data_IF_131856744756
#
_entry.id   IF_131856744756
#
_cell.length_a   1.000
_cell.length_b   1.000
_cell.length_c   1.000
_cell.angle_alpha   90.00
_cell.angle_beta   90.00
_cell.angle_gamma   90.00
#
_symmetry.space_group_name_H-M   'P 1'
#
loop_
_entity.id
_entity.type
_entity.pdbx_description
1 polymer ?
#
# COMPACT_ATOMS: atom_id res chain seq x y z
N UNK A 1 16.54 10.54 20.86
CA UNK A 1 16.24 9.70 20.12
C UNK A 1 14.38 9.88 19.60
N UNK A 2 13.92 10.75 19.00
CA UNK A 2 12.76 10.50 18.46
C UNK A 2 11.76 9.83 17.90
N UNK A 3 11.24 8.89 18.74
CA UNK A 3 10.05 8.40 18.21
C UNK A 3 9.13 9.05 17.66
N UNK A 4 9.61 8.86 16.79
CA UNK A 4 8.21 9.84 15.98
C UNK A 4 7.13 9.26 16.05
N UNK A 5 6.03 9.79 17.25
CA UNK A 5 4.41 9.14 17.90
C UNK A 5 3.46 9.18 17.21
N UNK A 6 3.74 10.21 15.97
CA UNK A 6 2.46 10.54 15.28
C UNK A 6 2.43 9.37 13.72
N UNK A 7 1.62 8.76 13.60
CA UNK A 7 1.25 7.72 12.13
C UNK A 7 1.09 8.81 11.13
N UNK A 8 1.26 9.76 10.98
CA UNK A 8 0.71 10.80 9.69
C UNK A 8 2.13 11.50 9.98
N UNK A 9 3.01 11.37 11.14
CA UNK A 9 4.54 12.24 10.39
C UNK A 9 5.54 10.94 9.92
N UNK A 10 4.56 9.42 9.04
CA UNK A 10 5.18 8.68 8.77
C UNK A 10 4.58 8.23 7.08
N UNK A 11 3.92 9.01 6.22
CA UNK A 11 3.06 9.14 5.40
C UNK A 11 4.17 9.70 3.62
N UNK A 12 4.70 9.00 3.27
CA UNK A 12 5.49 9.66 1.99
C UNK A 12 4.85 9.63 1.01
N UNK A 13 3.14 9.13 0.87
CA UNK A 13 2.40 9.75 -0.14
C UNK A 13 1.16 9.32 0.09
N UNK A 14 0.34 10.07 -0.68
CA UNK A 14 -1.55 9.97 -0.48
C UNK A 14 -1.76 9.88 -1.96
N UNK A 15 -2.34 8.36 -2.06
CA UNK A 15 -2.88 7.90 -2.82
C UNK A 15 -4.23 7.61 -3.23
N UNK A 16 -5.09 8.00 -4.23
CA UNK A 16 -6.18 7.41 -4.17
C UNK A 16 -6.70 6.42 -5.37
N UNK A 17 -7.24 5.25 -4.30
CA UNK A 17 -7.53 3.91 -5.23
C UNK A 17 -9.07 4.26 -6.18
N UNK A 18 -9.39 3.70 -6.91
CA UNK A 18 -10.60 3.79 -7.28
C UNK A 18 -11.50 2.93 -6.88
N UNK A 19 -10.76 1.36 -6.50
CA UNK A 19 -11.55 0.52 -5.64
C UNK A 19 -11.23 -0.04 -4.71
N UNK A 20 -11.34 -0.91 -4.42
CA UNK A 20 -11.44 -1.98 -2.81
C UNK A 20 -10.54 -3.02 -3.07
N UNK A 21 -9.60 -3.30 -4.38
CA UNK A 21 -9.70 -4.40 -4.65
C UNK A 21 -8.34 -4.27 -4.95
N UNK A 22 -7.31 -4.69 -4.28
CA UNK A 22 -5.66 -5.02 -4.65
C UNK A 22 -4.99 -5.19 -5.50
N UNK A 23 -5.79 -6.49 -6.11
CA UNK A 23 -5.02 -6.89 -7.85
C UNK A 23 -5.36 -5.98 -8.75
N UNK A 24 -6.22 -5.06 -8.65
CA UNK A 24 -6.35 -3.99 -9.86
C UNK A 24 -6.01 -2.61 -9.49
N UNK A 25 -5.69 -2.23 -7.74
CA UNK A 25 -5.31 -0.96 -8.05
C UNK A 25 -3.29 -1.07 -7.79
N UNK A 26 -3.31 -1.95 -7.22
CA UNK A 26 -1.32 -2.26 -7.19
C UNK A 26 -0.73 -2.52 -8.31
N UNK A 27 -1.28 -2.99 -9.63
CA UNK A 27 0.07 -3.10 -10.98
C UNK A 27 0.36 -1.39 -11.11
N UNK A 28 -0.96 -0.20 -10.95
CA UNK A 28 -0.53 0.78 -12.00
C UNK A 28 0.12 1.87 -10.38
N UNK A 29 -0.23 1.49 -9.46
CA UNK A 29 0.51 2.07 -8.09
C UNK A 29 2.30 1.84 -8.04
N UNK A 30 2.31 0.10 -8.26
CA UNK A 30 3.59 -0.08 -7.91
C UNK A 30 4.59 0.31 -9.41
N UNK A 31 3.97 0.18 -10.30
CA UNK A 31 4.97 0.63 -11.76
C UNK A 31 4.81 2.27 -11.75
N UNK A 32 4.28 3.04 -10.94
CA UNK A 32 4.41 4.57 -10.53
C UNK A 32 5.29 4.60 -9.86
N UNK A 33 5.59 3.96 -8.80
CA UNK A 33 6.46 3.74 -7.67
C UNK A 33 7.70 3.40 -7.93
N UNK A 34 7.67 2.31 -8.43
CA UNK A 34 9.30 1.93 -9.33
C UNK A 34 10.09 2.80 -9.98
N UNK A 35 9.20 3.84 -11.11
CA UNK A 35 10.06 4.66 -11.15
C UNK A 35 10.88 5.81 -10.45
N UNK A 36 10.26 5.73 -9.61
CA UNK A 36 11.16 6.64 -8.25
C UNK A 36 11.85 6.04 -6.97
N UNK A 37 11.44 4.38 -7.02
CA UNK A 37 12.32 3.76 -6.23
C UNK A 37 12.82 3.08 -6.30
N UNK A 38 12.50 2.62 -7.28
CA UNK A 38 13.22 1.12 -7.94
C UNK A 38 12.31 0.21 -7.45
N UNK A 39 12.56 -1.13 -8.31
CA UNK A 39 11.92 -2.51 -7.59
C UNK A 39 11.13 -2.29 -6.46
N UNK A 40 9.65 -3.21 -6.48
CA UNK A 40 9.08 -3.46 -5.64
C UNK A 40 9.08 -4.93 -5.03
N UNK A 41 8.99 -5.33 -3.99
CA UNK A 41 9.32 -6.54 -3.42
C UNK A 41 7.61 -6.96 -2.34
N UNK A 42 7.73 -6.36 -1.96
CA UNK A 42 6.55 -6.48 -0.75
C UNK A 42 5.10 -5.43 -0.42
N UNK A 43 4.25 -5.54 -1.01
CA UNK A 43 2.80 -4.70 0.08
C UNK A 43 2.67 -4.65 1.09
N UNK A 44 2.26 -4.53 2.16
CA UNK A 44 1.40 -4.95 3.36
C UNK A 44 0.56 -3.95 3.41
N UNK A 45 -0.75 -4.53 3.92
CA UNK A 45 -2.23 -3.76 3.58
C UNK A 45 -3.25 -4.20 4.75
N UNK A 46 -3.81 -3.84 5.44
CA UNK A 46 -5.57 -4.07 6.16
C UNK A 46 -6.06 -5.22 5.54
N UNK A 47 -6.52 -5.78 6.03
CA UNK A 47 -7.45 -7.11 5.21
C UNK A 47 -8.80 -6.21 5.44
N UNK A 48 -8.83 -5.74 6.76
CA UNK A 48 -10.53 -5.44 6.83
C UNK A 48 -10.53 -4.11 5.65
N UNK A 49 -9.84 -3.44 5.68
CA UNK A 49 -10.39 -2.13 4.07
C UNK A 49 -10.56 -2.51 3.20
N UNK A 50 -9.05 -3.65 2.23
CA UNK A 50 -8.96 -4.06 1.73
C UNK A 50 -9.34 -5.64 0.73
N UNK A 51 -9.88 -5.90 -0.26
CA UNK A 51 -10.10 -7.57 -0.14
C UNK A 51 -8.38 -8.39 -0.80
N UNK A 52 -8.10 -8.91 -0.12
CA UNK A 52 -7.49 -9.67 -0.17
C UNK A 52 -7.29 -10.30 -1.41
N UNK A 53 -6.12 -10.94 -1.74
CA UNK A 53 -5.88 -12.23 -3.30
C UNK A 53 -5.18 -13.15 -2.67
N UNK A 54 -5.23 -14.41 -3.06
CA UNK A 54 -4.67 -15.10 -2.78
C UNK A 54 -3.22 -15.80 -3.59
N UNK A 55 -2.78 -14.72 -4.16
CA UNK A 55 -1.79 -14.99 -5.30
C UNK A 55 -0.91 -13.66 -5.14
N UNK A 56 0.48 -13.81 -4.87
CA UNK A 56 1.19 -12.89 -5.59
C UNK A 56 1.40 -12.17 -6.51
N UNK A 57 1.09 -11.06 -6.92
CA UNK A 57 0.92 -10.14 -7.70
C UNK A 57 2.13 -9.88 -8.44
N UNK A 58 1.88 -10.62 -9.82
CA UNK A 58 2.76 -10.12 -10.97
C UNK A 58 2.80 -8.47 -11.65
N UNK A 59 4.26 -7.58 -11.43
CA UNK A 59 3.97 -6.65 -11.98
C UNK A 59 4.95 -6.49 -12.85
N UNK A 60 4.50 -6.38 -14.14
CA UNK A 60 5.79 -6.43 -14.91
C UNK A 60 6.55 -8.16 -14.83
N UNK A 61 7.85 -8.11 -14.79
CA UNK A 61 8.86 -9.14 -14.39
C UNK A 61 8.62 -9.82 -12.75
N UNK A 62 8.45 -8.69 -11.75
CA UNK A 62 8.39 -9.08 -10.88
C UNK A 62 7.50 -9.58 -9.72
N UNK A 63 7.48 -10.58 -8.84
CA UNK A 63 6.27 -11.24 -7.70
C UNK A 63 6.67 -10.04 -6.68
N UNK A 64 5.87 -9.53 -6.53
CA UNK A 64 5.27 -8.17 -5.32
C UNK A 64 4.67 -9.62 -4.26
N UNK A 65 4.67 -9.88 -2.98
CA UNK A 65 4.19 -9.82 -2.29
C UNK A 65 3.01 -9.42 -1.44
N UNK A 66 2.09 -10.07 -1.09
CA UNK A 66 0.58 -9.11 -0.72
C UNK A 66 0.93 -9.70 1.05
N UNK A 67 1.31 -9.18 1.78
CA UNK A 67 1.06 -9.31 3.35
C UNK A 67 -0.20 -9.05 3.69
N UNK A 68 -1.05 -9.75 4.12
CA UNK A 68 -2.23 -8.99 5.35
C UNK A 68 -1.38 -8.78 6.50
N UNK A 69 -1.62 -7.43 6.96
CA UNK A 69 -1.77 -7.04 8.60
C UNK A 69 -2.47 -6.30 9.18
N UNK A 70 -3.10 -6.33 9.95
CA UNK A 70 -3.91 -5.84 10.74
C UNK A 70 -3.44 -4.44 11.12
N UNK A 71 -3.73 -3.52 11.01
CA UNK A 71 -3.39 -2.14 11.20
C UNK A 71 -4.32 -1.23 12.21
N UNK A 72 -4.13 -0.45 12.96
CA UNK A 72 -5.08 0.75 13.70
C UNK A 72 -5.35 1.49 12.43
N UNK A 73 -5.06 1.51 11.75
CA UNK A 73 -4.84 2.58 10.85
C UNK A 73 -5.22 1.94 9.29
N UNK A 74 -6.33 1.90 8.97
CA UNK A 74 -6.55 0.60 7.92
C UNK A 74 -6.82 1.43 6.74
N UNK A 75 -6.50 2.61 6.20
CA UNK A 75 -6.59 3.50 5.23
C UNK A 75 -4.80 3.54 5.19
N UNK A 76 -3.81 3.00 5.49
CA UNK A 76 -2.37 3.08 5.18
C UNK A 76 -1.96 1.66 4.41
N UNK A 77 -1.30 1.66 3.48
CA UNK A 77 -0.55 0.52 2.78
C UNK A 77 1.16 0.91 2.81
N UNK A 78 1.84 -0.21 3.23
CA UNK A 78 2.87 -0.26 3.18
C UNK A 78 3.90 -0.64 2.08
N UNK A 79 4.69 0.10 1.50
CA UNK A 79 5.82 -0.53 0.28
C UNK A 79 7.02 -0.70 0.84
N UNK A 80 7.61 -1.97 0.36
CA UNK A 80 9.20 -2.33 0.59
C UNK A 80 9.75 -2.22 -0.90
N UNK A 81 10.18 -1.68 -0.91
CA UNK A 81 11.62 -1.77 -2.05
C UNK A 81 12.68 -3.06 -1.77
N UNK A 82 13.00 -3.26 -2.62
CA UNK A 82 13.99 -4.33 -2.96
C UNK A 82 15.31 -3.82 -2.20
N UNK A 83 15.77 -2.84 -2.21
CA UNK A 83 17.27 -1.90 -1.78
C UNK A 83 16.93 -1.76 -0.29
N UNK A 84 15.61 -2.47 0.70
CA UNK A 84 14.95 -2.00 2.17
C UNK A 84 14.36 -0.69 2.00
N UNK A 85 14.33 0.04 0.97
CA UNK A 85 13.68 1.34 1.18
C UNK A 85 11.92 1.02 1.41
N UNK A 86 11.17 1.87 2.51
CA UNK A 86 10.00 1.55 3.13
C UNK A 86 9.13 2.74 2.68
N UNK A 87 8.39 2.65 1.94
CA UNK A 87 7.01 4.13 2.00
C UNK A 87 6.05 3.66 2.48
N UNK A 88 5.35 4.69 2.69
CA UNK A 88 3.90 4.92 3.74
C UNK A 88 3.47 5.11 2.53
N UNK A 89 2.15 4.75 2.55
CA UNK A 89 0.93 5.15 1.52
C UNK A 89 -0.40 4.82 2.06
N UNK A 90 -0.54 6.86 2.24
CA UNK A 90 -1.80 7.20 2.73
C UNK A 90 -3.32 7.14 1.49
N UNK A 91 -4.01 5.89 1.25
CA UNK A 91 -5.14 5.27 0.95
C UNK A 91 -6.48 6.56 1.13
N UNK A 92 -6.65 7.71 -0.01
CA UNK A 92 -7.36 8.45 0.25
C UNK A 92 -8.73 7.67 -0.10
N UNK A 93 -9.38 7.09 0.56
CA UNK A 93 -11.34 6.72 -0.21
C UNK A 93 -11.86 8.25 -0.86
N UNK A 94 -12.71 7.96 -1.77
CA UNK A 94 -12.91 8.73 -2.23
C UNK A 94 -14.71 8.97 -1.14
N UNK A 95 -14.78 10.10 -0.96
CA UNK A 95 -15.58 10.79 0.62
C UNK A 95 -17.08 10.49 0.29
N UNK A 96 -17.47 9.18 0.24
CA UNK A 96 -18.82 8.62 -0.24
C UNK A 96 -19.34 7.23 0.53
N UNK A 97 -18.31 6.53 1.31
CA UNK A 97 -18.67 5.47 2.12
C UNK A 97 -19.14 6.19 3.53
N UNK A 98 -19.71 7.36 4.09
CA UNK A 98 -20.88 7.17 5.32
C UNK A 98 -21.09 6.08 5.15
N UNK A 99 -20.30 5.25 6.09
CA UNK A 99 -21.52 3.76 6.63
C UNK A 99 -22.44 3.89 7.01
N UNK A 100 -23.73 3.31 7.09
CA UNK A 100 -24.83 3.13 7.36
C UNK A 100 -25.33 1.90 8.28
#
# INVERSE_FOLDING_TARGET
>A
MHLRTDPKDYIDATWWPRTNNLATELPDLITALQLRTGPISRVVYDPSAWSPTDSPLIVGERRVRLDPYPFELSDTVYVYGVNGSVMVLQAVRPIGSIES
#
